data_IF_047219136511
#
_entry.id   IF_047219136511
#
_cell.length_a   1.000
_cell.length_b   1.000
_cell.length_c   1.000
_cell.angle_alpha   90.00
_cell.angle_beta   90.00
_cell.angle_gamma   90.00
#
_symmetry.space_group_name_H-M   'P 1'
#
loop_
_entity.id
_entity.type
_entity.pdbx_description
1 polymer ?
#
# COMPACT_ATOMS: atom_id res chain seq x y z
N UNK A 1 -3.93 -32.93 -2.02
CA UNK A 1 -4.02 -31.01 -2.50
C UNK A 1 -3.54 -30.28 -1.04
N UNK A 2 -2.42 -30.27 -0.30
CA UNK A 2 -2.43 -29.54 0.78
C UNK A 2 -2.38 -27.84 0.35
N UNK A 3 -3.39 -27.30 0.79
CA UNK A 3 -3.99 -26.01 0.54
C UNK A 3 -4.31 -25.16 -0.53
N UNK A 4 -4.82 -25.13 -1.22
CA UNK A 4 -5.79 -24.63 -2.40
C UNK A 4 -5.63 -22.28 -1.75
N UNK A 5 -4.62 -21.99 -2.12
CA UNK A 5 -4.71 -20.54 -1.82
C UNK A 5 -6.25 -19.74 -1.79
N UNK A 6 -6.77 -19.46 -0.95
CA UNK A 6 -7.82 -18.56 -0.91
C UNK A 6 -7.73 -17.28 -1.06
N UNK A 7 -8.58 -16.51 -1.73
CA UNK A 7 -8.61 -14.78 -1.80
C UNK A 7 -8.04 -14.16 -0.20
N UNK A 8 -9.04 -15.07 0.72
CA UNK A 8 -8.59 -14.44 2.44
C UNK A 8 -6.90 -14.85 2.94
N UNK A 9 -6.37 -16.30 2.21
CA UNK A 9 -5.17 -16.03 2.44
C UNK A 9 -4.17 -15.86 2.17
N UNK A 10 -4.23 -15.48 0.77
CA UNK A 10 -3.48 -14.71 -0.03
C UNK A 10 -3.43 -13.37 0.51
N UNK A 11 -4.86 -12.37 0.57
CA UNK A 11 -4.76 -10.94 1.51
C UNK A 11 -4.10 -10.79 3.03
N UNK A 12 -4.26 -11.96 3.44
CA UNK A 12 -3.56 -12.25 5.18
C UNK A 12 -1.89 -12.29 4.99
N UNK A 13 -1.27 -13.57 4.15
CA UNK A 13 0.10 -13.22 4.10
C UNK A 13 0.46 -11.69 3.69
N UNK A 14 -0.22 -11.24 2.74
CA UNK A 14 0.41 -9.96 1.90
C UNK A 14 0.48 -9.26 2.99
N UNK A 15 -0.80 -8.95 3.86
CA UNK A 15 -0.93 -7.71 4.70
C UNK A 15 -0.14 -8.22 5.77
N UNK A 16 0.22 -9.29 6.35
CA UNK A 16 1.26 -9.82 7.07
C UNK A 16 3.00 -9.34 6.64
N UNK A 17 2.87 -9.28 5.23
CA UNK A 17 4.18 -8.41 4.88
C UNK A 17 4.31 -6.84 4.60
N UNK A 18 3.44 -6.62 4.11
CA UNK A 18 3.58 -5.36 3.37
C UNK A 18 3.56 -4.08 4.30
N UNK A 19 3.36 -3.92 5.66
CA UNK A 19 3.46 -3.56 6.72
C UNK A 19 5.03 -3.02 7.36
N UNK A 20 5.77 -4.27 6.94
CA UNK A 20 7.74 -4.28 7.26
C UNK A 20 8.51 -2.74 6.23
N UNK A 21 7.40 -2.77 4.77
CA UNK A 21 8.41 -1.43 4.22
C UNK A 21 7.83 0.00 4.93
N UNK A 22 7.00 0.13 5.87
CA UNK A 22 6.70 1.45 6.41
C UNK A 22 7.52 1.41 7.57
N UNK A 23 7.97 0.05 8.30
CA UNK A 23 8.88 0.25 9.41
C UNK A 23 9.96 1.41 9.57
N UNK A 24 10.93 1.45 8.50
CA UNK A 24 11.87 2.46 8.11
C UNK A 24 11.59 3.27 8.06
N UNK A 25 10.48 3.68 7.58
CA UNK A 25 9.68 5.50 7.54
C UNK A 25 9.47 5.83 8.11
N UNK A 26 8.55 4.95 9.38
CA UNK A 26 8.22 5.20 10.62
C UNK A 26 9.90 5.54 11.52
N UNK A 27 10.45 4.63 11.90
CA UNK A 27 11.73 4.58 12.42
C UNK A 27 12.95 5.94 12.07
N UNK A 28 12.46 6.57 11.11
CA UNK A 28 13.26 7.72 10.38
C UNK A 28 12.38 8.96 10.89
N UNK A 29 11.62 9.01 10.34
CA UNK A 29 10.93 10.00 11.24
C UNK A 29 10.56 10.23 12.70
N UNK A 30 10.69 9.07 13.42
CA UNK A 30 10.57 8.96 14.73
C UNK A 30 12.04 9.60 15.03
N UNK A 31 13.48 9.38 14.56
CA UNK A 31 15.01 9.81 15.16
C UNK A 31 14.68 11.14 14.63
N UNK A 32 14.11 11.19 12.83
CA UNK A 32 14.37 13.01 13.26
C UNK A 32 13.44 13.99 13.95
N UNK A 33 12.50 13.27 14.41
CA UNK A 33 10.86 14.17 15.30
C UNK A 33 11.77 14.12 16.64
N UNK A 34 12.35 13.43 17.31
CA UNK A 34 13.38 13.39 18.75
C UNK A 34 14.32 14.81 18.68
N UNK A 35 14.48 15.03 17.77
CA UNK A 35 15.33 16.64 17.34
C UNK A 35 14.56 17.28 17.25
N UNK A 36 13.54 17.64 16.92
CA UNK A 36 12.98 18.92 17.32
C UNK A 36 12.80 19.60 18.38
N UNK A 37 12.67 21.21 17.98
CA UNK A 37 12.61 21.93 19.11
C UNK A 37 11.40 21.69 20.20
N UNK A 38 10.29 21.56 19.59
CA UNK A 38 8.51 21.41 20.40
C UNK A 38 9.02 20.07 21.33
N UNK A 39 9.69 18.79 20.74
CA UNK A 39 9.77 17.52 21.31
C UNK A 39 10.88 18.21 22.45
N UNK A 40 12.01 18.55 22.69
CA UNK A 40 12.85 18.86 23.44
C UNK A 40 12.22 19.83 24.34
N UNK A 41 11.57 21.14 24.00
CA UNK A 41 10.45 21.90 25.58
C UNK A 41 9.55 20.85 25.56
N UNK A 42 8.67 20.07 25.20
CA UNK A 42 8.16 19.35 25.68
C UNK A 42 8.52 17.95 27.18
N UNK A 43 9.82 18.11 26.76
CA UNK A 43 10.44 17.18 27.68
C UNK A 43 11.09 17.72 28.68
N UNK A 44 11.19 18.87 28.52
CA UNK A 44 12.07 20.01 29.70
C UNK A 44 11.08 20.70 30.41
N UNK A 45 9.98 20.82 29.92
CA UNK A 45 8.54 20.50 30.87
C UNK A 45 8.07 19.42 31.53
N UNK A 46 8.61 18.57 31.80
CA UNK A 46 8.32 17.04 32.17
C UNK A 46 7.11 16.46 31.29
N UNK A 47 6.81 16.25 30.30
CA UNK A 47 5.96 15.53 29.97
C UNK A 47 6.04 14.02 29.39
N UNK A 48 5.50 13.02 29.37
CA UNK A 48 6.14 11.89 29.68
C UNK A 48 5.69 11.23 28.20
N UNK A 49 7.04 10.72 27.93
CA UNK A 49 7.14 10.38 26.71
C UNK A 49 6.45 9.54 25.77
N UNK A 50 5.41 8.88 26.47
CA UNK A 50 4.22 8.41 26.11
C UNK A 50 3.32 9.37 25.81
N UNK A 51 3.20 10.51 26.32
CA UNK A 51 2.38 11.63 25.61
C UNK A 51 3.09 12.03 24.54
N UNK A 52 4.43 12.44 24.74
CA UNK A 52 5.33 13.08 23.62
C UNK A 52 4.84 12.21 22.15
N UNK A 53 5.22 11.19 22.07
CA UNK A 53 4.96 9.81 20.88
C UNK A 53 3.91 10.11 20.51
N UNK A 54 2.65 9.89 21.68
CA UNK A 54 1.42 9.46 21.06
C UNK A 54 0.38 10.84 20.15
N UNK A 55 0.47 11.76 20.90
CA UNK A 55 0.14 13.40 21.06
C UNK A 55 1.23 14.11 19.24
N UNK A 56 2.32 13.79 19.52
CA UNK A 56 3.58 14.82 18.56
C UNK A 56 3.75 14.07 17.74
N UNK A 57 4.95 13.06 18.00
CA UNK A 57 5.67 12.47 17.24
C UNK A 57 4.85 11.18 15.75
N UNK A 58 4.07 10.66 16.64
CA UNK A 58 3.46 9.72 15.79
C UNK A 58 2.61 10.02 14.51
N UNK A 59 1.65 11.57 15.12
CA UNK A 59 0.97 11.94 13.83
C UNK A 59 1.91 12.59 12.67
N UNK A 60 2.87 12.72 13.04
CA UNK A 60 3.88 13.35 12.13
C UNK A 60 4.45 12.77 11.41
N UNK A 61 4.73 11.13 12.09
CA UNK A 61 5.30 9.91 11.49
C UNK A 61 4.53 9.63 10.47
N UNK A 62 2.75 9.83 10.28
CA UNK A 62 2.01 8.83 9.89
C UNK A 62 1.63 9.75 8.77
N UNK A 63 1.99 11.45 8.65
CA UNK A 63 2.18 11.56 7.23
C UNK A 63 2.77 11.05 6.33
N UNK A 64 4.63 10.56 6.07
CA UNK A 64 5.19 10.18 5.48
C UNK A 64 4.30 8.44 5.55
N UNK A 65 4.17 7.89 6.50
CA UNK A 65 3.74 6.76 6.23
C UNK A 65 2.21 6.91 4.90
N UNK A 66 1.23 7.88 5.50
CA UNK A 66 -0.04 7.66 4.28
C UNK A 66 0.60 8.43 2.51
N UNK A 67 1.78 9.15 3.00
CA UNK A 67 2.81 9.11 1.28
C UNK A 67 2.86 8.21 0.85
N UNK A 68 3.07 7.06 1.36
CA UNK A 68 3.73 5.45 0.73
C UNK A 68 2.51 4.44 0.65
N UNK A 69 1.45 4.87 1.43
CA UNK A 69 0.31 3.54 0.98
C UNK A 69 -0.04 3.50 0.39
N UNK A 70 -0.37 4.39 -1.35
CA UNK A 70 -0.79 4.57 -2.21
C UNK A 70 0.43 3.68 -3.17
N UNK A 71 1.54 3.43 -3.05
CA UNK A 71 2.14 2.89 -3.54
C UNK A 71 2.28 1.01 -3.29
N UNK A 72 2.15 1.20 -1.83
CA UNK A 72 2.26 -0.07 -1.30
C UNK A 72 1.00 -0.91 -1.55
N UNK A 73 0.18 -0.19 -2.01
CA UNK A 73 -1.60 -0.55 -2.27
C UNK A 73 -1.17 -1.17 -3.79
N UNK A 74 -0.63 -0.32 -4.78
CA UNK A 74 -0.03 -0.65 -6.13
C UNK A 74 0.69 -2.01 -6.61
N UNK A 75 1.46 -2.17 -5.53
CA UNK A 75 2.60 -3.15 -5.67
C UNK A 75 1.94 -4.69 -4.93
N UNK A 76 1.33 -4.60 -3.44
CA UNK A 76 0.33 -5.25 -3.54
C UNK A 76 -0.43 -6.18 -4.27
N UNK A 77 -1.18 -5.35 -5.21
CA UNK A 77 -1.96 -5.73 -6.46
C UNK A 77 -1.23 -6.34 -7.79
N UNK A 78 0.16 -5.66 -7.52
CA UNK A 78 0.73 -6.20 -9.01
C UNK A 78 1.32 -7.54 -8.72
N UNK A 79 1.58 -7.45 -7.09
CA UNK A 79 2.28 -9.33 -6.71
C UNK A 79 0.87 -9.65 -6.77
N UNK A 80 0.02 -9.97 -6.38
CA UNK A 80 -0.95 -10.35 -6.88
C UNK A 80 -1.20 -10.77 -7.79
N UNK A 81 -1.77 -10.16 -8.77
CA UNK A 81 -1.72 -10.33 -9.78
C UNK A 81 -1.12 -11.23 -10.83
N UNK A 82 0.58 -10.67 -10.22
CA UNK A 82 1.49 -11.80 -10.95
C UNK A 82 1.36 -13.11 -10.31
N UNK A 83 1.21 -13.81 -8.84
CA UNK A 83 0.84 -14.72 -8.44
C UNK A 83 -0.52 -15.54 -9.40
N UNK A 84 -1.40 -14.55 -9.32
CA UNK A 84 -2.20 -15.27 -10.24
C UNK A 84 -2.10 -16.00 -11.90
N UNK A 85 -1.21 -14.83 -12.64
CA UNK A 85 -0.56 -15.30 -13.70
C UNK A 85 -0.10 -16.17 -13.70
N UNK A 86 0.83 -16.59 -12.65
CA UNK A 86 1.76 -17.60 -12.69
C UNK A 86 1.32 -19.16 -12.00
N UNK A 87 0.22 -19.13 -11.47
CA UNK A 87 -0.31 -20.22 -11.11
C UNK A 87 -0.56 -20.44 -10.00
N UNK A 88 0.03 -19.55 -9.10
CA UNK A 88 0.23 -19.86 -7.63
C UNK A 88 -0.71 -18.67 -6.92
N UNK A 89 -1.71 -18.18 -7.65
CA UNK A 89 -2.69 -17.12 -7.08
C UNK A 89 -3.96 -18.22 -7.31
N UNK A 90 -5.13 -17.14 -6.88
CA UNK A 90 -6.56 -17.63 -7.09
C UNK A 90 -6.16 -19.20 -7.45
N UNK A 91 -7.49 -20.01 -7.17
CA UNK A 91 -8.05 -21.64 -8.17
C UNK A 91 -8.54 -20.97 -9.25
N UNK A 92 -7.99 -21.90 -10.50
CA UNK A 92 -8.62 -21.75 -12.35
C UNK A 92 -9.88 -21.72 -12.04
N UNK A 93 -10.31 -20.71 -12.64
CA UNK A 93 -11.73 -20.37 -13.38
C UNK A 93 -12.22 -19.14 -12.35
N UNK A 94 -11.64 -18.74 -11.49
CA UNK A 94 -11.90 -17.32 -10.51
C UNK A 94 -11.37 -16.15 -11.27
N UNK A 95 -12.96 -15.43 -11.28
CA UNK A 95 -11.70 -13.59 -12.27
C UNK A 95 -11.21 -12.88 -11.08
N UNK A 96 -9.74 -13.37 -11.61
CA UNK A 96 -8.52 -12.60 -11.17
C UNK A 96 -8.06 -11.91 -12.37
N UNK A 97 -7.19 -10.44 -12.08
CA UNK A 97 -6.69 -9.85 -12.83
C UNK A 97 -5.45 -10.69 -13.46
N UNK A 98 -5.04 -11.51 -12.62
CA UNK A 98 -3.82 -12.25 -14.00
C UNK A 98 -4.47 -13.71 -14.82
N UNK A 99 -5.03 -14.49 -14.33
CA UNK A 99 -6.01 -14.61 -14.99
C UNK A 99 -6.49 -14.24 -16.28
N UNK A 100 -6.79 -12.63 -16.67
CA UNK A 100 -7.53 -11.99 -17.63
C UNK A 100 -6.15 -11.61 -18.63
N UNK A 101 -5.57 -12.11 -18.09
CA UNK A 101 -3.70 -11.71 -18.59
C UNK A 101 -3.29 -13.11 -18.83
N UNK A 102 -3.79 -14.11 -18.49
CA UNK A 102 -3.21 -15.60 -18.64
C UNK A 102 -4.13 -16.39 -20.32
N UNK A 103 -5.47 -15.60 -20.24
CA UNK A 103 -6.35 -16.05 -21.30
C UNK A 103 -5.92 -14.88 -22.05
N UNK A 104 -5.38 -13.94 -22.10
CA UNK A 104 -4.90 -12.80 -23.23
C UNK A 104 -4.10 -13.73 -23.77
N UNK A 105 -3.02 -14.12 -23.28
CA UNK A 105 -1.52 -14.55 -23.61
C UNK A 105 -2.08 -16.38 -24.33
N UNK A 106 -3.01 -16.90 -23.45
CA UNK A 106 -2.94 -18.40 -24.21
C UNK A 106 -4.36 -17.86 -25.92
N UNK A 107 -4.64 -17.21 -26.33
CA UNK A 107 -5.82 -16.72 -27.06
C UNK A 107 -5.05 -15.90 -27.95
N UNK A 108 -4.07 -15.77 -28.31
CA UNK A 108 -2.94 -15.09 -29.35
C UNK A 108 -3.74 -15.02 -30.30
N UNK A 109 -5.32 -15.93 -30.80
CA UNK A 109 -6.38 -15.49 -32.06
C UNK A 109 -7.44 -14.56 -31.79
N UNK A 110 -7.22 -14.13 -30.01
CA UNK A 110 -8.26 -13.14 -29.90
C UNK A 110 -7.79 -11.99 -29.19
N UNK A 111 -7.33 -10.91 -29.65
CA UNK A 111 -5.71 -10.24 -29.08
C UNK A 111 -6.55 -8.75 -28.27
N UNK A 112 -7.83 -9.41 -28.51
CA UNK A 112 -9.08 -8.26 -27.51
C UNK A 112 -8.76 -8.52 -26.45
N UNK A 113 -8.56 -10.03 -25.97
CA UNK A 113 -8.43 -10.27 -24.50
C UNK A 113 -7.07 -10.09 -23.95
N UNK A 114 -6.05 -9.93 -24.11
CA UNK A 114 -5.08 -8.92 -23.96
C UNK A 114 -5.24 -7.49 -23.86
N UNK A 115 -5.36 -7.01 -24.66
CA UNK A 115 -5.43 -5.26 -24.83
C UNK A 115 -6.76 -5.23 -23.64
N UNK A 116 -8.12 -6.14 -23.53
CA UNK A 116 -8.85 -5.91 -22.13
C UNK A 116 -7.96 -5.91 -21.09
N UNK A 117 -7.64 -7.12 -20.86
CA UNK A 117 -6.42 -7.10 -19.98
C UNK A 117 -5.46 -5.86 -19.42
N UNK A 118 -4.81 -5.69 -20.50
CA UNK A 118 -3.67 -4.60 -20.03
C UNK A 118 -4.59 -3.05 -19.84
N UNK A 119 -5.73 -2.76 -20.58
CA UNK A 119 -6.67 -1.38 -20.02
C UNK A 119 -6.99 -1.66 -18.68
N UNK A 120 -7.41 -2.66 -18.39
CA UNK A 120 -8.53 -2.46 -17.19
C UNK A 120 -6.94 -2.62 -16.06
N UNK A 121 -6.26 -3.37 -16.05
CA UNK A 121 -4.90 -3.25 -15.10
C UNK A 121 -4.58 -1.73 -14.75
N UNK A 122 -4.02 -1.71 -16.41
CA UNK A 122 -3.20 0.36 -16.54
C UNK A 122 -3.86 1.00 -15.48
N UNK A 123 -5.64 1.07 -15.97
CA UNK A 123 -7.19 1.91 -15.75
C UNK A 123 -6.72 2.11 -13.96
N UNK A 124 -6.70 0.44 -13.41
CA UNK A 124 -6.89 0.26 -12.35
C UNK A 124 -6.02 0.65 -11.32
N UNK A 125 -4.91 0.72 -11.64
CA UNK A 125 -3.53 1.22 -11.61
C UNK A 125 -3.41 2.19 -10.99
N UNK A 126 -3.56 2.86 -12.24
CA UNK A 126 -3.63 4.42 -12.34
C UNK A 126 -4.91 5.17 -11.42
N UNK A 127 -5.77 4.79 -11.35
CA UNK A 127 -6.84 5.10 -10.41
C UNK A 127 -6.84 5.16 -8.73
N UNK A 128 -6.18 3.84 -8.39
CA UNK A 128 -5.82 3.47 -7.14
C UNK A 128 -4.37 5.02 -6.35
N UNK A 129 -3.36 4.98 -7.55
CA UNK A 129 -2.52 5.75 -7.34
C UNK A 129 -3.25 7.36 -7.10
N UNK A 130 -4.11 7.72 -8.24
CA UNK A 130 -5.07 9.18 -8.06
C UNK A 130 -5.43 8.93 -6.79
N UNK A 131 -6.47 8.10 -6.14
CA UNK A 131 -7.47 8.10 -5.19
C UNK A 131 -6.25 8.08 -4.14
N UNK A 132 -4.94 7.45 -4.06
CA UNK A 132 -4.08 7.47 -2.67
C UNK A 132 -3.49 8.48 -2.82
N UNK A 133 -2.76 9.22 -3.83
CA UNK A 133 -2.76 10.62 -3.68
C UNK A 133 -3.78 11.81 -2.86
N UNK A 134 -4.95 12.02 -3.32
CA UNK A 134 -5.98 12.76 -3.00
C UNK A 134 -6.41 12.44 -1.71
N UNK A 135 -5.87 11.12 -0.94
CA UNK A 135 -6.45 11.05 0.27
C UNK A 135 -5.47 11.06 1.12
N UNK A 136 -4.17 11.30 0.70
CA UNK A 136 -2.86 11.81 1.18
C UNK A 136 -2.91 13.54 1.08
N UNK A 137 -3.60 14.05 0.42
CA UNK A 137 -3.58 15.24 -0.03
C UNK A 137 -4.83 15.95 0.80
N UNK A 138 -5.56 14.68 1.04
CA UNK A 138 -6.73 15.57 2.35
C UNK A 138 -6.40 14.92 3.44
N UNK A 139 -5.04 14.69 3.95
CA UNK A 139 -4.60 14.17 5.40
C UNK A 139 -3.44 15.48 5.39
N UNK A 140 -3.32 15.98 4.48
CA UNK A 140 -1.85 17.29 4.74
C UNK A 140 -2.27 18.45 5.29
N UNK A 141 -1.79 18.34 6.45
CA UNK A 141 -2.66 19.69 7.34
C UNK A 141 -1.53 20.97 6.50
N UNK A 142 -0.38 21.09 6.35
CA UNK A 142 -0.45 22.48 5.16
C UNK A 142 -1.19 22.81 4.43
N UNK A 143 -3.02 22.70 4.22
CA UNK A 143 -3.63 23.08 3.27
C UNK A 143 -4.20 24.12 3.82
N UNK A 144 -4.70 22.83 4.95
CA UNK A 144 -5.82 23.91 5.46
C UNK A 144 -5.57 25.00 6.32
N UNK A 145 -4.42 26.16 5.93
CA UNK A 145 -4.22 27.56 6.60
C UNK A 145 -3.71 28.09 5.20
N UNK A 146 -4.07 28.12 4.65
CA UNK A 146 -4.33 29.57 3.37
C UNK A 146 -5.67 29.63 3.22
#
# INVERSE_FOLDING_TARGET
NFFQPSFFTLLFILLLFSWVALVHVVRAEFLRARNFDYVRAARALGVSDARIMFRHVLPNAMVATLTFLPFILNGSITTLTSLDFLGFGLPPGSPSLGELLLQGKANIAAPWLGLTGFIVIALMLSLLIFIGEAVRDAFDPRKTFS
#
